data_IF_182435198132
#
_entry.id   IF_182435198132
#
_cell.length_a   1.000
_cell.length_b   1.000
_cell.length_c   1.000
_cell.angle_alpha   90.00
_cell.angle_beta   90.00
_cell.angle_gamma   90.00
#
_symmetry.space_group_name_H-M   'P 1'
#
loop_
_entity.id
_entity.type
_entity.pdbx_description
1 polymer ?
#
# COMPACT_ATOMS: atom_id res chain seq x y z
N UNK A 1 -2.73 25.55 -11.41
CA UNK A 1 -2.17 23.86 -12.01
C UNK A 1 -2.17 23.15 -10.94
N UNK A 2 -2.72 21.73 -11.54
CA UNK A 2 -2.74 20.98 -10.60
C UNK A 2 -1.32 20.49 -9.62
N UNK A 3 0.02 20.58 -10.58
CA UNK A 3 0.94 20.19 -10.71
C UNK A 3 1.54 20.97 -9.94
N UNK A 4 1.11 22.60 -9.60
CA UNK A 4 1.85 22.93 -8.12
C UNK A 4 1.57 23.38 -7.22
N UNK A 5 0.29 22.75 -6.99
CA UNK A 5 -0.01 22.37 -5.86
C UNK A 5 0.55 20.71 -5.12
N UNK A 6 1.02 19.82 -6.34
CA UNK A 6 1.36 18.98 -5.58
C UNK A 6 2.77 19.22 -5.22
N UNK A 7 3.55 19.87 -5.88
CA UNK A 7 4.70 20.34 -5.63
C UNK A 7 5.11 21.22 -4.68
N UNK A 8 4.14 21.93 -4.03
CA UNK A 8 4.32 22.52 -3.09
C UNK A 8 3.87 21.87 -1.98
N UNK A 9 2.99 21.01 -1.65
CA UNK A 9 3.03 19.77 -0.59
C UNK A 9 4.28 19.32 -0.62
N UNK A 10 5.05 18.73 -1.61
CA UNK A 10 5.89 17.54 -1.16
C UNK A 10 7.49 18.51 -1.11
N UNK A 11 7.38 20.14 -1.14
CA UNK A 11 8.16 21.04 -0.33
C UNK A 11 7.81 21.04 0.78
N UNK A 12 6.15 21.41 0.93
CA UNK A 12 5.68 21.36 2.99
C UNK A 12 5.82 20.47 3.37
N UNK A 13 6.15 19.29 3.01
CA UNK A 13 6.89 17.62 3.47
C UNK A 13 8.33 17.85 4.01
N UNK A 14 8.70 18.09 2.44
CA UNK A 14 10.02 17.89 3.18
C UNK A 14 10.75 19.00 4.26
N UNK A 15 9.88 19.93 4.70
CA UNK A 15 10.05 20.97 5.53
C UNK A 15 9.25 20.03 7.31
N UNK A 16 8.92 19.49 7.04
CA UNK A 16 8.12 18.64 8.15
C UNK A 16 7.04 19.11 8.64
N UNK A 17 6.28 19.92 7.57
CA UNK A 17 4.80 20.84 7.80
C UNK A 17 4.05 20.14 6.98
N UNK A 18 3.67 18.65 7.60
CA UNK A 18 2.90 17.88 7.36
C UNK A 18 1.35 18.24 6.72
N UNK A 19 0.77 19.27 7.95
CA UNK A 19 -0.49 19.91 7.93
C UNK A 19 -0.51 20.41 6.48
N UNK A 20 0.18 21.30 6.40
CA UNK A 20 0.39 22.48 4.79
C UNK A 20 0.41 21.29 3.80
N UNK A 21 1.43 20.14 3.76
CA UNK A 21 1.54 19.48 2.76
C UNK A 21 0.09 18.67 2.38
N UNK A 22 -0.80 18.48 3.49
CA UNK A 22 -2.03 17.78 3.19
C UNK A 22 -2.64 18.63 2.58
N UNK A 23 -3.05 19.96 3.45
CA UNK A 23 -3.89 20.64 2.31
C UNK A 23 -3.69 21.25 0.85
N UNK A 24 -2.27 21.53 0.63
CA UNK A 24 -2.04 21.36 -0.51
C UNK A 24 -2.12 20.17 -1.80
N UNK A 25 -2.74 19.03 -1.18
CA UNK A 25 -2.64 17.40 -1.59
C UNK A 25 -3.76 17.84 -1.67
N UNK A 26 -5.08 17.93 -0.82
CA UNK A 26 -6.28 18.15 -0.74
C UNK A 26 -6.86 19.40 -2.15
N UNK A 27 -6.23 20.45 -2.05
CA UNK A 27 -6.15 21.28 -2.95
C UNK A 27 -6.33 21.50 -4.55
N UNK A 28 -5.28 20.27 -4.35
CA UNK A 28 -5.16 19.78 -5.79
C UNK A 28 -6.07 18.57 -6.25
N UNK A 29 -6.44 17.57 -5.37
CA UNK A 29 -8.14 16.91 -5.63
C UNK A 29 -9.14 17.48 -5.60
N UNK A 30 -9.28 18.70 -5.09
CA UNK A 30 -10.55 19.72 -5.14
C UNK A 30 -10.12 20.18 -6.72
N UNK A 31 -9.10 20.61 -7.42
CA UNK A 31 -9.30 20.67 -8.84
C UNK A 31 -9.31 19.58 -9.83
N UNK A 32 -8.73 18.69 -9.34
CA UNK A 32 -8.62 17.57 -10.26
C UNK A 32 -8.78 16.63 -9.38
N UNK A 33 -10.08 16.00 -9.01
CA UNK A 33 -10.29 14.86 -8.41
C UNK A 33 -9.72 13.26 -8.84
N UNK A 34 -9.46 13.50 -10.76
CA UNK A 34 -8.53 12.19 -11.19
C UNK A 34 -7.53 12.36 -11.16
N UNK A 35 -6.53 13.22 -10.51
CA UNK A 35 -4.93 13.84 -9.94
C UNK A 35 -4.38 12.66 -9.48
N UNK A 36 -3.71 11.36 -9.87
CA UNK A 36 -3.40 10.40 -9.29
C UNK A 36 -1.56 10.86 -8.25
N UNK A 37 -1.23 12.13 -8.62
CA UNK A 37 -0.03 12.12 -8.32
C UNK A 37 -0.51 12.72 -6.48
N UNK A 38 -1.11 13.35 -6.49
CA UNK A 38 -2.43 13.79 -5.16
C UNK A 38 -2.57 12.95 -4.62
N UNK A 39 -3.27 11.98 -4.66
CA UNK A 39 -3.66 10.97 -3.94
C UNK A 39 -2.34 9.84 -3.86
N UNK A 40 -1.57 9.79 -4.25
CA UNK A 40 -0.36 8.89 -4.26
C UNK A 40 0.73 9.52 -2.93
N UNK A 41 0.84 11.02 -3.20
CA UNK A 41 1.68 11.67 -2.12
C UNK A 41 0.73 11.86 -0.60
N UNK A 42 -0.88 11.84 -0.63
CA UNK A 42 -1.75 11.83 0.51
C UNK A 42 -1.90 10.65 1.16
N UNK A 43 -1.64 9.51 0.24
CA UNK A 43 -1.68 8.29 1.09
C UNK A 43 -0.18 8.04 1.92
N UNK A 44 0.99 8.69 1.08
CA UNK A 44 2.58 8.75 1.66
C UNK A 44 2.61 9.12 3.44
N UNK A 45 1.87 10.42 2.95
CA UNK A 45 1.74 11.42 4.26
C UNK A 45 1.02 9.82 5.38
N UNK A 46 0.19 9.84 5.16
CA UNK A 46 -0.50 8.68 6.22
C UNK A 46 0.23 7.61 6.58
N UNK A 47 0.81 6.97 5.60
CA UNK A 47 1.91 5.61 5.73
C UNK A 47 2.83 6.07 6.45
N UNK A 48 3.59 7.49 6.35
CA UNK A 48 5.12 7.53 7.51
C UNK A 48 4.02 8.25 8.52
N UNK A 49 3.25 8.48 8.81
CA UNK A 49 2.59 9.10 10.04
C UNK A 49 1.81 7.78 11.12
N UNK A 50 2.15 6.54 10.56
CA UNK A 50 1.72 5.27 10.82
C UNK A 50 0.20 5.23 10.96
N UNK A 51 -0.80 6.19 10.05
CA UNK A 51 -1.64 6.53 10.73
C UNK A 51 -3.00 5.56 9.43
N UNK A 52 -2.76 4.34 8.80
CA UNK A 52 -2.83 3.08 8.35
C UNK A 52 -4.33 3.54 7.90
N UNK A 53 -5.45 3.60 8.97
CA UNK A 53 -6.45 3.28 8.98
C UNK A 53 -7.39 4.62 7.76
N UNK A 54 -6.38 5.73 8.62
CA UNK A 54 -6.73 6.82 7.13
C UNK A 54 -6.64 6.65 6.04
N UNK A 55 -4.75 6.19 5.95
CA UNK A 55 -4.24 5.98 4.74
C UNK A 55 -5.53 4.99 3.57
N UNK A 56 -6.20 3.89 4.44
CA UNK A 56 -7.00 2.75 3.93
C UNK A 56 -8.35 3.34 3.65
N UNK A 57 -8.55 4.80 4.00
CA UNK A 57 -10.25 5.62 3.67
C UNK A 57 -9.59 6.23 2.27
N UNK A 58 -8.63 6.91 2.74
CA UNK A 58 -8.50 7.80 1.03
C UNK A 58 -8.05 7.12 0.22
N UNK A 59 -7.65 5.97 0.54
CA UNK A 59 -7.51 4.75 -0.66
C UNK A 59 -8.77 4.48 -1.30
N UNK A 60 -9.65 4.21 -0.56
CA UNK A 60 -11.08 3.45 -1.17
C UNK A 60 -11.60 4.76 -2.04
N UNK A 61 -11.51 5.82 -1.18
CA UNK A 61 -12.11 6.84 -2.32
C UNK A 61 -11.31 7.34 -3.45
N UNK A 62 -9.80 7.09 -3.86
CA UNK A 62 -8.65 6.98 -5.05
C UNK A 62 -9.74 6.15 -6.15
N UNK A 63 -9.75 4.63 -5.60
CA UNK A 63 -10.40 3.92 -6.16
C UNK A 63 -11.86 3.78 -6.99
N UNK A 64 -12.85 4.82 -6.10
CA UNK A 64 -14.29 5.21 -6.61
C UNK A 64 -13.75 5.98 -7.96
N UNK A 65 -13.05 7.05 -7.78
CA UNK A 65 -12.64 8.05 -8.49
C UNK A 65 -11.92 7.42 -9.84
N UNK A 66 -11.04 6.36 -9.87
CA UNK A 66 -10.15 6.07 -10.73
C UNK A 66 -9.97 4.47 -10.98
N UNK A 67 -10.86 3.86 -11.01
CA UNK A 67 -10.10 2.15 -10.60
C UNK A 67 -9.31 1.65 -11.51
N UNK A 68 -9.17 2.27 -12.65
CA UNK A 68 -7.83 1.88 -13.59
C UNK A 68 -6.28 2.31 -13.46
N UNK A 69 -6.14 2.64 -12.19
CA UNK A 69 -4.75 3.04 -11.61
C UNK A 69 -4.42 2.12 -11.33
N UNK A 70 -2.98 1.73 -11.35
CA UNK A 70 -2.18 0.94 -10.78
C UNK A 70 -1.89 0.98 -9.59
N UNK A 71 -1.08 2.39 -9.76
CA UNK A 71 -0.09 2.55 -8.64
C UNK A 71 -1.17 2.86 -7.70
N UNK A 72 -2.69 3.30 -7.70
CA UNK A 72 -3.36 3.25 -6.47
C UNK A 72 -3.33 1.57 -5.89
N UNK A 73 -3.39 0.67 -6.92
CA UNK A 73 -3.55 -0.75 -5.89
C UNK A 73 -2.29 -1.34 -5.70
N UNK A 74 -1.12 -0.67 -6.10
CA UNK A 74 0.04 -1.15 -5.72
C UNK A 74 0.32 -0.32 -4.01
N UNK A 75 -0.15 1.26 -3.71
CA UNK A 75 0.01 1.74 -2.69
C UNK A 75 -0.77 0.82 -2.08
N UNK A 76 -1.83 0.71 -1.99
CA UNK A 76 -3.03 -0.08 -1.04
C UNK A 76 -2.74 -1.97 -0.54
N UNK A 77 -1.68 -2.12 -1.27
CA UNK A 77 -0.81 -3.19 -1.16
C UNK A 77 0.14 -3.01 0.05
N UNK A 78 0.49 -2.38 0.13
CA UNK A 78 1.84 -1.54 0.92
C UNK A 78 0.91 -0.97 2.69
N UNK A 79 -0.37 -0.48 2.41
CA UNK A 79 -1.08 0.20 2.91
C UNK A 79 -1.68 -1.71 3.91
N UNK A 80 -2.08 -2.42 3.28
CA UNK A 80 -2.79 -3.67 4.13
C UNK A 80 -1.27 -4.65 3.94
N UNK A 81 -0.26 -4.18 4.07
CA UNK A 81 1.25 -5.07 4.50
C UNK A 81 1.34 -4.44 5.91
N UNK A 82 1.12 -3.28 5.74
CA UNK A 82 1.97 -2.73 6.87
C UNK A 82 0.74 -2.79 8.07
N UNK A 83 -0.68 -3.17 7.91
CA UNK A 83 -1.54 -3.69 8.53
C UNK A 83 -1.30 -5.16 8.98
N UNK A 84 -0.32 -5.58 8.70
CA UNK A 84 -0.31 -7.50 8.55
C UNK A 84 -1.42 -8.00 7.91
N UNK A 85 -1.95 -7.14 7.06
CA UNK A 85 -2.74 -8.09 5.93
C UNK A 85 -2.42 -8.34 4.58
N UNK A 86 -1.35 -9.52 4.63
CA UNK A 86 -0.72 -10.01 3.90
C UNK A 86 -1.59 -10.36 2.70
N UNK A 87 -2.76 -11.49 2.80
CA UNK A 87 -3.30 -11.74 1.59
C UNK A 87 -4.33 -10.71 1.00
N UNK A 88 -4.98 -9.67 1.40
CA UNK A 88 -5.38 -8.39 0.98
C UNK A 88 -4.42 -7.58 0.29
N UNK A 89 -3.08 -7.34 0.64
CA UNK A 89 -2.04 -6.84 -0.34
C UNK A 89 -1.44 -7.87 -1.29
N UNK A 90 -1.69 -9.55 -1.31
CA UNK A 90 -1.36 -9.86 -2.57
C UNK A 90 -2.62 -9.74 -3.57
N UNK A 91 -3.72 -9.50 -3.15
CA UNK A 91 -4.55 -9.20 -4.05
C UNK A 91 -4.31 -7.98 -4.75
N UNK A 92 -4.29 -6.92 -4.18
CA UNK A 92 -4.08 -5.56 -4.71
C UNK A 92 -3.19 -5.94 -5.92
N UNK A 93 -2.09 -6.38 -5.38
CA UNK A 93 -0.43 -6.51 -6.12
C UNK A 93 -1.17 -7.26 -7.70
N UNK A 94 -1.54 -8.37 -7.38
CA UNK A 94 -1.93 -8.99 -9.18
C UNK A 94 -3.25 -8.39 -9.78
N UNK A 95 -3.88 -7.20 -8.82
CA UNK A 95 -5.21 -6.61 -9.51
C UNK A 95 -4.43 -5.40 -10.12
N UNK A 96 -2.99 -5.12 -10.03
CA UNK A 96 -1.99 -4.40 -10.52
C UNK A 96 -1.61 -4.93 -12.02
N UNK A 97 -0.70 -6.28 -11.49
CA UNK A 97 -0.38 -6.68 -12.48
C UNK A 97 -1.78 -7.21 -13.65
N UNK A 98 -3.18 -7.16 -13.30
CA UNK A 98 -3.72 -7.96 -14.28
C UNK A 98 -3.95 -6.48 -15.33
N UNK A 99 -4.04 -5.23 -14.91
CA UNK A 99 -3.94 -3.95 -15.09
C UNK A 99 -3.20 -3.34 -16.25
N UNK A 100 -1.93 -3.45 -15.58
CA UNK A 100 -0.42 -3.56 -16.37
C UNK A 100 0.11 -4.86 -15.95
N UNK A 101 0.25 -5.63 -16.74
CA UNK A 101 1.50 -6.45 -16.73
C UNK A 101 2.48 -6.37 -16.26
N UNK A 102 3.20 -5.22 -17.19
CA UNK A 102 4.49 -4.86 -17.15
C UNK A 102 4.78 -3.81 -15.83
N UNK A 103 4.09 -3.97 -14.91
CA UNK A 103 4.65 -2.84 -13.40
C UNK A 103 5.53 -3.73 -12.69
N UNK A 104 6.90 -3.60 -12.72
CA UNK A 104 8.08 -4.27 -12.29
C UNK A 104 7.90 -3.96 -11.05
N UNK A 105 7.04 -2.99 -9.99
CA UNK A 105 7.30 -3.01 -8.60
C UNK A 105 6.29 -3.70 -8.57
N UNK A 106 5.07 -4.24 -8.93
CA UNK A 106 4.11 -4.83 -8.16
C UNK A 106 5.02 -6.34 -8.35
N UNK A 107 5.75 -6.80 -8.86
CA UNK A 107 6.13 -7.98 -9.35
C UNK A 107 7.26 -8.61 -8.00
N UNK A 108 8.04 -7.10 -7.72
CA UNK A 108 9.32 -7.37 -6.27
C UNK A 108 8.20 -7.06 -5.38
N UNK A 109 7.07 -6.42 -4.90
CA UNK A 109 5.92 -6.37 -3.93
C UNK A 109 5.11 -7.95 -3.49
N UNK A 110 5.24 -8.50 -4.55
CA UNK A 110 4.29 -9.84 -4.90
C UNK A 110 5.34 -10.71 -4.33
N UNK A 111 6.58 -11.09 -4.96
CA UNK A 111 7.07 -12.10 -4.43
C UNK A 111 7.80 -11.83 -3.12
N UNK A 112 8.12 -10.54 -2.47
CA UNK A 112 8.46 -10.47 -1.10
C UNK A 112 7.33 -11.20 -0.53
N UNK A 113 5.97 -10.51 -0.48
CA UNK A 113 4.66 -11.09 0.48
C UNK A 113 4.37 -12.74 -0.05
N UNK A 114 4.81 -13.21 -1.19
CA UNK A 114 4.41 -14.84 -0.66
C UNK A 114 5.87 -15.53 -0.14
N UNK A 115 6.88 -15.11 -0.58
CA UNK A 115 8.33 -15.43 0.51
C UNK A 115 8.29 -15.57 1.76
N UNK A 116 7.68 -14.42 2.29
CA UNK A 116 7.26 -14.01 3.66
C UNK A 116 6.18 -15.27 3.90
N UNK A 117 5.07 -15.47 3.36
CA UNK A 117 3.94 -16.35 3.34
C UNK A 117 5.06 -17.74 4.07
N UNK A 118 5.97 -18.24 2.58
CA UNK A 118 6.30 -19.49 3.16
C UNK A 118 7.30 -19.72 4.21
N UNK A 119 7.75 -18.42 4.81
CA UNK A 119 8.62 -18.52 5.75
C UNK A 119 7.72 -18.77 6.98
N UNK A 120 6.79 -17.84 6.65
CA UNK A 120 5.67 -18.15 8.23
C UNK A 120 5.20 -19.56 7.95
N UNK A 121 4.88 -19.90 6.89
CA UNK A 121 3.80 -21.04 6.39
C UNK A 121 4.91 -22.58 6.63
N UNK A 122 5.88 -22.39 7.06
CA UNK A 122 7.38 -23.41 7.47
C UNK A 122 7.22 -23.36 8.48
N UNK A 123 7.66 -22.55 9.26
CA UNK A 123 7.18 -22.39 10.93
C UNK A 123 5.85 -23.10 11.11
N UNK A 124 6.34 -24.57 10.63
CA UNK A 124 5.57 -25.73 10.96
C UNK A 124 6.00 -25.98 12.70
N UNK A 125 5.28 -25.45 13.37
CA UNK A 125 5.20 -26.26 15.03
C UNK A 125 6.42 -27.11 14.97
N UNK A 126 7.42 -27.19 15.42
CA UNK A 126 8.45 -28.22 15.73
C UNK A 126 7.89 -29.45 16.13
N UNK A 127 8.04 -30.34 15.28
CA UNK A 127 6.90 -31.65 15.55
C UNK A 127 7.63 -31.83 16.94
N UNK A 128 7.01 -31.97 17.75
CA UNK A 128 7.50 -32.17 19.20
C UNK A 128 7.02 -33.90 18.91
N UNK A 129 8.54 -34.72 18.96
CA UNK A 129 8.63 -35.91 18.43
C UNK A 129 8.22 -36.57 19.59
N UNK A 130 6.39 -36.93 19.52
CA UNK A 130 6.09 -38.00 20.73
C UNK A 130 6.64 -39.12 20.43
N UNK A 131 7.75 -39.57 21.12
CA UNK A 131 8.25 -41.26 20.85
C UNK A 131 7.33 -41.63 21.81
N UNK A 132 6.35 -41.94 21.45
CA UNK A 132 5.43 -42.97 21.57
C UNK A 132 6.35 -44.38 21.47
N UNK A 133 7.11 -44.93 22.36
CA UNK A 133 8.02 -45.85 22.54
C UNK A 133 6.42 -47.42 22.55
N UNK A 134 5.80 -47.87 21.68
CA UNK A 134 5.24 -49.02 21.66
C UNK A 134 6.54 -50.21 21.19
N UNK A 135 6.73 -51.20 22.22
CA UNK A 135 7.05 -52.43 22.54
C UNK A 135 6.88 -53.48 23.47
N UNK A 136 6.02 -54.14 23.38
CA UNK A 136 5.89 -55.59 24.36
C UNK A 136 6.30 -55.29 25.83
#
# INVERSE_FOLDING_TARGET
>A
MVDAHSNLGNLMKAQGLVQEAYSCYLEALRIQPSFAIAWSNLVGLFMESGDFNRALQYYKEAVKLKPSFPNVYLNLGNVYKALGMPQEAIACYQHTLQTRPNYGMAYGNLANEKEIKTATGSMRRPKVWCVCFFLV
#
